data_IF_530944129498
#
_entry.id   IF_530944129498
#
_cell.length_a   1.000
_cell.length_b   1.000
_cell.length_c   1.000
_cell.angle_alpha   90.00
_cell.angle_beta   90.00
_cell.angle_gamma   90.00
#
_symmetry.space_group_name_H-M   'P 1'
#
loop_
_entity.id
_entity.type
_entity.pdbx_description
1 polymer ?
#
# COMPACT_ATOMS: atom_id res chain seq x y z
N UNK A 1 6.31 13.55 -8.38
CA UNK A 1 5.57 12.96 -9.58
C UNK A 1 4.21 13.23 -10.08
N UNK A 2 3.45 13.54 -9.56
CA UNK A 2 2.02 14.19 -9.70
C UNK A 2 2.33 15.63 -9.43
N UNK A 3 1.12 16.08 -10.91
CA UNK A 3 1.34 17.77 -10.57
C UNK A 3 0.52 18.05 -9.41
N UNK A 4 0.62 19.27 -9.23
CA UNK A 4 0.63 20.23 -7.65
C UNK A 4 -1.22 20.33 -7.34
N UNK A 5 -1.50 20.78 -8.92
CA UNK A 5 -3.25 20.88 -8.80
C UNK A 5 -3.62 19.45 -8.28
N UNK A 6 -3.24 18.33 -9.02
CA UNK A 6 -4.11 17.10 -8.67
C UNK A 6 -3.59 16.65 -7.02
N UNK A 7 -2.74 17.06 -6.81
CA UNK A 7 -1.98 16.60 -5.43
C UNK A 7 -3.01 17.32 -4.32
N UNK A 8 -3.17 18.65 -4.49
CA UNK A 8 -4.28 19.48 -3.48
C UNK A 8 -5.80 19.14 -4.02
N UNK A 9 -6.28 18.96 -4.57
CA UNK A 9 -7.31 18.41 -4.87
C UNK A 9 -8.03 17.16 -4.34
N UNK A 10 -6.94 16.05 -4.24
CA UNK A 10 -7.10 14.83 -3.84
C UNK A 10 -6.91 15.08 -2.07
N UNK A 11 -6.24 16.02 -1.80
CA UNK A 11 -6.07 16.63 -0.24
C UNK A 11 -7.00 16.99 0.32
N UNK A 12 -7.78 17.87 -0.05
CA UNK A 12 -9.00 19.02 -0.35
C UNK A 12 -10.33 17.63 -0.05
N UNK A 13 -10.13 16.87 -1.27
CA UNK A 13 -11.14 15.88 -0.76
C UNK A 13 -11.33 14.89 0.25
N UNK A 14 -9.98 14.93 0.26
CA UNK A 14 -9.59 13.56 1.57
C UNK A 14 -9.98 14.31 2.78
N UNK A 15 -10.22 15.69 2.68
CA UNK A 15 -10.39 16.63 4.54
C UNK A 15 -11.92 16.49 4.32
N UNK A 16 -12.68 16.70 3.26
CA UNK A 16 -13.84 16.39 2.81
C UNK A 16 -14.52 15.43 3.20
N UNK A 17 -14.05 14.25 2.99
CA UNK A 17 -14.32 12.82 2.89
C UNK A 17 -14.49 12.44 4.74
N UNK A 18 -13.61 13.57 5.74
CA UNK A 18 -13.40 12.72 7.06
C UNK A 18 -14.98 12.89 7.89
N UNK A 19 -16.15 13.98 7.09
CA UNK A 19 -17.45 13.94 7.98
C UNK A 19 -18.48 12.96 7.64
N UNK A 20 -18.53 13.03 6.44
CA UNK A 20 -19.50 11.78 6.38
C UNK A 20 -19.27 10.20 6.71
N UNK A 21 -17.50 10.31 6.60
CA UNK A 21 -17.18 9.37 7.68
C UNK A 21 -17.23 8.74 9.26
N UNK A 22 -16.88 9.97 10.17
CA UNK A 22 -17.65 10.34 11.36
C UNK A 22 -18.79 10.55 11.66
N UNK A 23 -19.73 10.45 10.65
CA UNK A 23 -21.26 10.00 10.86
C UNK A 23 -21.40 8.66 10.80
N UNK A 24 -20.71 7.99 10.32
CA UNK A 24 -20.89 6.25 10.55
C UNK A 24 -20.55 6.05 11.42
N UNK A 25 -19.41 6.65 12.08
CA UNK A 25 -19.06 6.32 13.28
C UNK A 25 -19.77 6.51 14.48
N UNK A 26 -20.42 7.94 14.35
CA UNK A 26 -21.42 8.51 15.33
C UNK A 26 -22.40 7.78 15.82
N UNK A 27 -22.95 7.59 14.77
CA UNK A 27 -24.45 6.90 13.92
C UNK A 27 -24.08 5.32 14.88
N UNK A 28 -22.85 4.78 14.32
CA UNK A 28 -22.92 3.54 15.23
C UNK A 28 -23.03 3.38 16.43
N UNK A 29 -22.41 4.67 16.97
CA UNK A 29 -21.72 4.76 18.50
C UNK A 29 -23.18 5.39 19.66
N UNK A 30 -23.77 5.76 18.57
CA UNK A 30 -25.08 6.91 19.39
C UNK A 30 -26.19 5.80 19.18
N UNK A 31 -26.15 4.98 18.28
CA UNK A 31 -27.40 3.75 18.61
C UNK A 31 -27.13 2.83 19.50
N UNK A 32 -25.97 2.94 20.26
CA UNK A 32 -25.83 2.29 21.63
C UNK A 32 -26.03 3.24 23.20
N UNK A 33 -26.22 4.01 22.93
CA UNK A 33 -26.68 5.19 24.00
C UNK A 33 -27.98 4.65 24.16
N UNK A 34 -27.25 4.40 26.09
CA UNK A 34 -28.28 4.24 26.68
C UNK A 34 -28.26 3.51 27.19
N UNK A 35 -27.57 2.32 26.66
CA UNK A 35 -27.51 0.46 26.70
C UNK A 35 -26.26 -0.21 26.60
N UNK A 36 -25.73 0.90 27.06
CA UNK A 36 -23.21 0.39 27.55
C UNK A 36 -22.97 -1.04 27.96
N UNK A 37 -24.11 -1.30 28.83
CA UNK A 37 -24.06 -2.18 30.19
C UNK A 37 -24.09 -3.11 29.07
N UNK A 38 -24.60 -3.33 27.78
CA UNK A 38 -24.87 -4.51 27.08
C UNK A 38 -23.44 -4.58 26.22
N UNK A 39 -22.40 -3.94 26.40
CA UNK A 39 -21.53 -3.80 25.51
C UNK A 39 -21.09 -4.45 26.51
N UNK A 40 -20.40 -4.44 28.07
CA UNK A 40 -19.66 -5.15 28.87
C UNK A 40 -19.78 -6.55 28.80
N UNK A 41 -21.87 -7.15 28.42
CA UNK A 41 -21.81 -8.28 28.91
C UNK A 41 -21.87 -9.24 27.42
N UNK A 42 -22.16 -8.60 26.40
CA UNK A 42 -22.22 -8.81 24.87
C UNK A 42 -20.79 -9.14 23.89
N UNK A 43 -19.90 -9.97 23.74
CA UNK A 43 -18.35 -10.24 23.69
C UNK A 43 -18.72 -9.91 22.08
N UNK A 44 -19.84 -9.92 21.15
CA UNK A 44 -20.17 -9.21 19.59
C UNK A 44 -20.29 -8.01 19.75
N UNK A 45 -21.41 -7.03 21.01
CA UNK A 45 -21.09 -5.92 20.83
C UNK A 45 -19.61 -5.23 21.27
N UNK A 46 -18.97 -6.15 21.50
CA UNK A 46 -17.60 -5.43 21.92
C UNK A 46 -16.84 -5.37 20.59
N UNK A 47 -16.81 -6.36 19.76
CA UNK A 47 -16.35 -6.48 18.58
C UNK A 47 -16.82 -5.41 17.93
N UNK A 48 -17.99 -4.67 17.91
CA UNK A 48 -18.17 -3.67 16.75
C UNK A 48 -18.54 -2.46 17.26
N UNK A 49 -18.28 -2.44 18.92
CA UNK A 49 -17.55 -0.88 19.47
C UNK A 49 -16.06 -0.78 19.36
N UNK A 50 -15.30 -1.61 19.03
CA UNK A 50 -13.76 -1.35 18.82
C UNK A 50 -13.76 -1.49 17.16
N UNK A 51 -14.42 -2.16 16.74
CA UNK A 51 -14.54 -2.07 15.29
C UNK A 51 -15.00 -0.65 15.07
N UNK A 52 -15.96 0.06 15.22
CA UNK A 52 -15.98 1.50 14.63
C UNK A 52 -15.44 2.26 15.58
N UNK A 53 -14.75 2.13 16.99
CA UNK A 53 -13.71 3.51 17.20
C UNK A 53 -12.50 3.05 16.32
N UNK A 54 -12.13 1.86 15.85
CA UNK A 54 -10.69 1.84 14.92
C UNK A 54 -11.22 2.69 13.50
N UNK A 55 -12.57 2.28 13.56
CA UNK A 55 -13.15 2.81 12.15
C UNK A 55 -13.01 4.76 12.29
N UNK A 56 -13.45 5.34 13.23
CA UNK A 56 -13.22 6.31 13.44
C UNK A 56 -11.78 7.66 13.47
N UNK A 57 -11.04 6.33 14.17
CA UNK A 57 -9.84 6.96 14.04
C UNK A 57 -9.23 6.63 12.87
N UNK A 58 -8.64 5.23 12.36
CA UNK A 58 -8.74 5.74 10.37
C UNK A 58 -9.42 6.40 9.85
N UNK A 59 -10.71 6.50 9.82
CA UNK A 59 -11.08 7.40 8.95
C UNK A 59 -10.53 9.20 9.62
N UNK A 60 -10.24 9.81 11.07
CA UNK A 60 -9.26 10.78 11.22
C UNK A 60 -7.90 11.04 10.50
N UNK A 61 -7.52 9.93 10.49
CA UNK A 61 -5.91 9.93 10.48
C UNK A 61 -5.74 9.74 9.21
N UNK A 62 -6.87 9.25 7.63
CA UNK A 62 -6.79 9.02 6.65
C UNK A 62 -6.54 10.55 5.74
N UNK A 63 -7.46 11.43 6.20
CA UNK A 63 -7.87 12.91 6.07
C UNK A 63 -6.12 13.69 6.22
N UNK A 64 -5.71 13.30 7.48
CA UNK A 64 -4.64 13.52 8.28
C UNK A 64 -3.27 13.25 6.86
N UNK A 65 -2.79 12.40 7.02
CA UNK A 65 -2.08 11.82 6.10
C UNK A 65 -2.27 12.66 5.04
N UNK A 66 -3.56 12.96 3.95
CA UNK A 66 -3.22 13.48 3.01
C UNK A 66 -2.63 14.79 2.92
N UNK A 67 -2.86 15.65 4.24
CA UNK A 67 -2.54 17.28 4.38
C UNK A 67 -0.65 16.95 4.12
N UNK A 68 -0.56 17.66 2.94
CA UNK A 68 0.92 18.20 2.22
C UNK A 68 2.01 18.14 3.55
N UNK A 69 2.08 18.83 4.05
CA UNK A 69 2.81 18.43 5.84
C UNK A 69 3.07 17.77 6.63
N UNK A 70 2.30 16.79 6.38
CA UNK A 70 2.17 15.74 7.17
C UNK A 70 2.26 14.77 6.52
N UNK A 71 2.18 14.55 4.92
CA UNK A 71 2.65 13.38 4.50
C UNK A 71 3.74 13.60 4.24
N UNK A 72 4.90 14.69 3.90
CA UNK A 72 5.92 14.92 4.09
C UNK A 72 6.68 13.77 5.10
N UNK A 73 6.20 13.71 6.31
CA UNK A 73 6.41 13.09 7.16
C UNK A 73 6.27 11.35 6.99
N UNK A 74 5.18 11.36 7.20
CA UNK A 74 4.51 9.81 6.83
C UNK A 74 4.55 8.77 5.68
N UNK A 75 4.91 9.68 4.67
CA UNK A 75 4.76 9.07 3.11
C UNK A 75 6.65 8.03 3.56
N UNK A 76 5.98 6.76 2.81
CA UNK A 76 7.33 5.77 2.74
C UNK A 76 7.37 5.60 4.03
N UNK A 77 7.27 5.78 5.10
CA UNK A 77 7.31 5.45 6.85
C UNK A 77 6.23 4.37 7.18
N UNK A 78 6.41 3.59 8.20
CA UNK A 78 5.50 3.02 8.91
C UNK A 78 4.06 3.70 9.14
N UNK A 79 4.21 4.41 9.31
CA UNK A 79 2.85 5.12 9.64
C UNK A 79 1.92 4.75 8.88
N UNK A 80 1.90 5.08 7.48
CA UNK A 80 1.37 4.46 6.61
C UNK A 80 0.78 3.10 6.86
N UNK A 81 1.12 2.14 7.07
CA UNK A 81 1.52 0.96 7.59
C UNK A 81 0.95 0.43 9.13
N UNK A 82 0.75 1.70 10.24
CA UNK A 82 -0.28 1.31 11.15
C UNK A 82 -1.05 2.18 10.61
N UNK A 83 -2.14 3.18 9.68
CA UNK A 83 -2.84 3.55 9.29
C UNK A 83 -3.51 2.40 9.03
N UNK A 84 -2.96 1.60 7.86
CA UNK A 84 -3.69 0.69 6.98
C UNK A 84 -4.02 -0.42 7.86
N UNK A 85 -3.33 -0.91 8.94
CA UNK A 85 -3.72 -1.98 10.23
C UNK A 85 -4.33 -1.39 11.18
N UNK A 86 -4.71 -0.42 11.72
CA UNK A 86 -6.07 0.08 12.52
C UNK A 86 -6.96 0.04 11.33
N UNK A 87 -7.14 0.24 10.04
CA UNK A 87 -8.48 0.38 9.66
C UNK A 87 -8.97 -1.31 8.70
N UNK A 88 -7.68 -2.01 8.93
CA UNK A 88 -7.55 -3.19 7.82
C UNK A 88 -8.47 -4.31 9.29
N UNK A 89 -7.67 -4.21 10.31
CA UNK A 89 -7.47 -5.41 11.26
C UNK A 89 -8.58 -4.42 12.48
N UNK A 90 -8.28 -3.27 12.86
CA UNK A 90 -8.72 -2.92 13.95
C UNK A 90 -10.72 -2.77 13.73
N UNK A 91 -10.43 -2.02 12.22
CA UNK A 91 -11.97 -1.88 11.81
C UNK A 91 -12.69 -2.65 11.41
N UNK A 92 -11.80 -3.24 9.71
CA UNK A 92 -12.67 -4.32 8.76
C UNK A 92 -12.95 -6.13 9.49
N UNK A 93 -11.52 -6.09 10.42
CA UNK A 93 -11.21 -7.23 10.62
C UNK A 93 -12.15 -7.70 12.21
N UNK A 94 -12.23 -6.28 13.10
CA UNK A 94 -13.23 -6.56 14.04
C UNK A 94 -14.76 -6.69 13.60
N UNK A 95 -15.35 -6.13 12.93
CA UNK A 95 -16.53 -5.59 12.00
C UNK A 95 -16.78 -7.14 11.45
N UNK A 96 -15.97 -7.62 10.90
CA UNK A 96 -16.41 -9.18 10.12
C UNK A 96 -16.16 -10.07 11.30
N UNK A 97 -15.71 -10.47 12.47
CA UNK A 97 -15.50 -11.32 13.47
C UNK A 97 -17.18 -11.04 14.34
N UNK A 98 -17.23 -10.00 14.67
CA UNK A 98 -18.81 -9.38 15.08
C UNK A 98 -20.03 -10.12 14.18
N UNK A 99 -20.09 -10.09 13.10
CA UNK A 99 -20.36 -10.52 12.40
C UNK A 99 -20.58 -12.07 12.07
N UNK A 100 -19.33 -12.84 11.78
CA UNK A 100 -19.10 -14.08 12.07
C UNK A 100 -19.96 -14.86 12.94
N UNK A 101 -19.83 -14.24 14.37
CA UNK A 101 -20.52 -14.83 15.82
C UNK A 101 -21.74 -14.43 16.08
N UNK A 102 -22.13 -13.35 15.38
CA UNK A 102 -23.43 -13.04 14.97
C UNK A 102 -24.25 -14.35 14.33
N UNK A 103 -23.92 -14.15 13.31
CA UNK A 103 -24.32 -14.68 11.70
C UNK A 103 -24.48 -16.19 12.48
N UNK A 104 -23.05 -17.17 12.80
CA UNK A 104 -22.87 -18.28 13.01
C UNK A 104 -23.96 -19.13 13.53
N UNK A 105 -24.60 -19.02 14.53
CA UNK A 105 -25.76 -19.39 15.45
C UNK A 105 -27.07 -19.56 14.63
N UNK A 106 -27.14 -18.24 13.88
CA UNK A 106 -28.45 -18.44 13.00
C UNK A 106 -28.50 -19.27 11.85
N UNK A 107 -27.26 -18.76 11.17
CA UNK A 107 -27.03 -19.91 9.83
C UNK A 107 -27.27 -21.25 9.86
N UNK A 108 -26.92 -21.83 10.72
CA UNK A 108 -26.30 -22.83 11.46
C UNK A 108 -27.23 -23.20 12.44
N UNK A 109 -28.36 -22.37 13.10
CA UNK A 109 -29.56 -22.85 13.79
C UNK A 109 -29.60 -23.70 15.10
N UNK A 110 -27.88 -23.77 15.31
CA UNK A 110 -27.81 -23.79 16.61
C UNK A 110 -27.72 -23.15 18.10
N UNK A 111 -28.85 -22.27 18.11
CA UNK A 111 -29.13 -21.21 18.83
C UNK A 111 -28.17 -20.66 19.91
N UNK A 112 -27.29 -21.35 19.77
CA UNK A 112 -25.52 -20.56 20.24
C UNK A 112 -24.49 -20.86 19.87
N UNK A 113 -23.56 -19.76 19.92
CA UNK A 113 -22.09 -19.87 19.44
C UNK A 113 -21.46 -21.35 20.59
N UNK A 114 -20.83 -22.03 19.77
CA UNK A 114 -20.27 -23.51 20.44
C UNK A 114 -18.97 -23.37 21.87
N UNK A 115 -18.59 -21.87 21.95
CA UNK A 115 -17.77 -21.50 23.15
C UNK A 115 -17.93 -19.74 23.60
N UNK A 116 -18.44 -19.46 24.62
CA UNK A 116 -18.69 -17.84 24.73
C UNK A 116 -17.29 -17.31 25.47
N UNK A 117 -16.59 -18.76 26.02
CA UNK A 117 -15.07 -18.27 26.58
C UNK A 117 -14.09 -17.88 25.45
N UNK A 118 -14.25 -18.61 24.45
CA UNK A 118 -12.99 -18.59 23.72
C UNK A 118 -13.56 -17.09 22.70
N UNK A 119 -14.62 -16.55 22.32
CA UNK A 119 -15.18 -15.44 21.56
C UNK A 119 -14.30 -14.19 22.70
N UNK A 120 -14.49 -14.48 24.02
CA UNK A 120 -14.42 -13.18 24.63
C UNK A 120 -12.34 -13.92 24.82
N UNK A 121 -12.09 -14.69 24.52
CA UNK A 121 -10.12 -14.50 24.17
C UNK A 121 -10.02 -14.07 23.11
N UNK A 122 -10.92 -14.40 22.16
CA UNK A 122 -10.25 -13.94 20.97
C UNK A 122 -10.33 -12.47 20.27
N UNK A 123 -11.84 -11.78 21.57
CA UNK A 123 -11.49 -10.43 21.35
C UNK A 123 -10.50 -9.60 22.01
N UNK A 124 -10.00 -10.29 23.56
CA UNK A 124 -8.82 -9.45 24.30
C UNK A 124 -7.65 -9.98 23.38
N UNK A 125 -7.52 -11.05 22.57
CA UNK A 125 -6.29 -11.44 22.25
C UNK A 125 -6.10 -10.11 20.98
N UNK A 126 -7.48 -10.52 20.37
CA UNK A 126 -7.30 -9.35 19.21
C UNK A 126 -7.35 -8.02 19.73
N UNK A 127 -7.75 -7.15 20.47
CA UNK A 127 -7.86 -5.85 20.91
C UNK A 127 -6.19 -5.73 21.60
N UNK A 128 -5.84 -6.77 22.40
CA UNK A 128 -4.40 -6.44 22.83
C UNK A 128 -3.47 -6.39 21.91
N UNK A 129 -3.63 -7.29 20.72
CA UNK A 129 -2.30 -7.89 19.94
C UNK A 129 -2.89 -6.52 18.70
N UNK A 130 -3.67 -5.89 18.34
CA UNK A 130 -3.99 -4.56 17.14
C UNK A 130 -3.44 -3.55 17.55
N UNK A 131 -3.64 -3.53 19.18
CA UNK A 131 -2.95 -2.08 20.27
C UNK A 131 -1.71 -2.25 20.07
N UNK A 132 -0.92 -3.17 20.17
CA UNK A 132 0.61 -3.20 20.38
C UNK A 132 1.34 -3.24 19.09
N UNK A 133 0.26 -3.64 18.20
CA UNK A 133 0.86 -3.74 16.91
C UNK A 133 0.82 -2.19 16.40
N UNK A 134 0.07 -1.63 16.30
CA UNK A 134 -0.08 0.10 15.57
C UNK A 134 0.76 0.73 16.50
N UNK A 135 0.30 0.79 18.05
CA UNK A 135 1.34 1.91 18.98
C UNK A 135 2.98 2.23 18.60
N UNK A 136 3.37 0.46 18.33
CA UNK A 136 4.27 -0.20 17.76
C UNK A 136 5.05 0.25 16.53
N UNK A 137 4.19 0.25 15.42
CA UNK A 137 4.35 0.83 14.25
C UNK A 137 4.46 2.69 13.93
N UNK A 138 3.00 3.32 14.99
CA UNK A 138 3.12 4.49 14.89
C UNK A 138 4.31 5.49 15.13
N UNK A 139 5.05 4.67 15.85
CA UNK A 139 6.54 5.29 17.14
C UNK A 139 7.65 4.75 15.70
N UNK A 140 7.73 3.46 15.25
CA UNK A 140 8.16 3.27 14.15
C UNK A 140 8.53 4.38 13.16
N UNK A 141 7.02 4.98 12.54
CA UNK A 141 6.65 5.69 11.36
C UNK A 141 7.38 7.29 11.71
N UNK A 142 7.25 7.20 12.59
CA UNK A 142 7.05 8.68 13.53
C UNK A 142 9.13 8.44 13.47
N UNK A 143 9.37 7.87 13.96
CA UNK A 143 10.96 7.71 14.20
C UNK A 143 11.57 8.11 12.75
N UNK A 144 11.22 7.24 12.08
CA UNK A 144 11.60 6.73 10.72
C UNK A 144 11.56 8.43 10.14
N UNK A 145 10.66 9.18 9.88
CA UNK A 145 10.20 10.40 9.16
C UNK A 145 11.06 11.59 9.80
N UNK A 146 11.16 11.33 11.09
CA UNK A 146 12.24 12.38 12.14
C UNK A 146 13.56 12.41 12.11
N UNK A 147 13.66 11.29 11.89
CA UNK A 147 15.38 10.88 11.71
C UNK A 147 15.66 11.15 10.37
N UNK A 148 15.23 10.57 9.54
CA UNK A 148 15.15 10.68 7.51
C UNK A 148 15.99 12.47 7.44
N UNK A 149 14.98 13.09 8.08
CA UNK A 149 14.98 14.82 8.32
C UNK A 149 15.94 15.83 8.70
N UNK A 150 16.41 14.70 9.99
CA UNK A 150 17.34 15.53 10.98
C UNK A 150 18.42 15.97 10.24
N UNK A 151 18.74 16.94 10.63
CA UNK A 151 20.18 18.18 10.60
C UNK A 151 20.83 18.49 11.47
N UNK A 152 21.93 18.55 11.36
CA UNK A 152 22.81 18.60 12.91
C UNK A 152 22.68 19.67 12.57
N UNK A 153 23.68 20.68 13.60
CA UNK A 153 24.05 22.13 13.45
C UNK A 153 25.45 22.51 12.23
N UNK A 154 25.66 21.71 11.81
CA UNK A 154 26.35 21.97 10.50
C UNK A 154 26.14 21.81 9.26
N UNK A 155 24.48 21.30 9.26
CA UNK A 155 23.42 21.44 8.13
C UNK A 155 23.71 20.20 7.12
N UNK A 156 24.43 19.71 7.96
CA UNK A 156 24.74 18.04 7.41
C UNK A 156 23.28 17.02 8.09
N UNK A 157 23.05 15.98 7.19
CA UNK A 157 22.10 15.04 7.91
C UNK A 157 22.51 14.37 9.23
N UNK A 158 21.82 14.07 10.28
CA UNK A 158 22.04 13.50 11.34
C UNK A 158 22.59 12.02 11.67
N UNK A 159 22.20 11.81 10.43
CA UNK A 159 21.71 10.39 10.35
C UNK A 159 21.80 9.71 9.27
N UNK A 160 23.09 10.17 8.05
CA UNK A 160 23.40 10.03 6.67
C UNK A 160 23.01 8.66 6.18
N UNK A 161 23.91 7.48 7.05
CA UNK A 161 23.12 5.43 6.91
C UNK A 161 22.27 5.40 7.32
N UNK A 162 21.36 4.95 6.06
CA UNK A 162 19.98 4.60 5.89
C UNK A 162 19.86 3.34 7.07
N UNK A 163 21.08 2.50 7.37
CA UNK A 163 21.14 1.32 8.28
C UNK A 163 20.93 2.01 9.81
N UNK A 164 21.19 2.84 10.06
CA UNK A 164 21.22 3.92 11.70
C UNK A 164 19.52 3.83 11.76
N UNK A 165 18.87 3.84 10.87
CA UNK A 165 17.41 4.45 11.36
C UNK A 165 16.31 2.83 11.17
N UNK A 166 17.29 1.89 10.43
CA UNK A 166 17.30 0.53 10.75
C UNK A 166 16.98 -0.18 11.75
N UNK A 167 18.24 -0.10 12.50
CA UNK A 167 18.63 -0.54 13.69
C UNK A 167 17.91 -0.09 15.01
N UNK A 168 17.01 1.34 14.79
CA UNK A 168 16.38 1.76 15.42
C UNK A 168 15.48 1.18 15.97
N UNK A 169 14.69 1.00 14.68
CA UNK A 169 12.97 0.66 14.31
C UNK A 169 13.14 -0.96 14.98
N UNK A 170 14.41 -1.73 14.93
CA UNK A 170 13.91 -3.37 15.16
C UNK A 170 13.17 -3.33 16.58
N UNK A 171 13.36 -3.20 17.50
CA UNK A 171 12.50 -3.20 18.45
C UNK A 171 11.08 -2.59 18.58
N UNK A 172 10.70 -1.92 17.77
CA UNK A 172 9.51 -1.57 17.20
C UNK A 172 8.75 -3.07 16.58
N UNK A 173 9.77 -3.00 15.55
CA UNK A 173 9.15 -4.83 14.09
C UNK A 173 9.01 -5.61 15.52
N UNK A 174 9.86 -5.98 16.20
CA UNK A 174 9.31 -6.94 17.56
C UNK A 174 8.13 -6.83 18.02
N UNK A 175 8.18 -5.76 18.47
CA UNK A 175 6.45 -5.85 19.50
C UNK A 175 5.32 -5.77 18.25
N UNK A 176 5.33 -5.19 17.13
CA UNK A 176 4.92 -5.65 16.14
C UNK A 176 4.59 -6.99 15.48
N UNK A 177 5.49 -7.81 15.57
CA UNK A 177 5.75 -9.43 15.72
C UNK A 177 4.46 -9.88 16.90
N UNK A 178 5.12 -9.73 17.99
CA UNK A 178 4.14 -9.95 19.11
C UNK A 178 2.62 -9.61 18.65
N UNK A 179 2.32 -8.65 18.59
CA UNK A 179 1.02 -8.34 18.59
C UNK A 179 0.37 -8.86 17.63
N UNK A 180 1.14 -8.61 16.29
CA UNK A 180 0.30 -9.81 15.01
C UNK A 180 0.06 -11.48 15.64
N UNK A 181 0.97 -11.71 16.41
CA UNK A 181 0.57 -12.99 16.94
C UNK A 181 -0.16 -13.40 17.47
N UNK A 182 -0.39 -12.13 18.40
CA UNK A 182 -1.84 -12.65 19.10
C UNK A 182 -3.11 -12.22 18.23
N UNK A 183 -3.13 -11.33 17.87
CA UNK A 183 -4.18 -11.20 16.85
C UNK A 183 -4.48 -12.44 15.92
N UNK A 184 -3.47 -13.12 15.12
CA UNK A 184 -3.75 -14.18 14.71
C UNK A 184 -3.99 -15.61 14.94
N UNK A 185 -3.91 -15.60 16.81
CA UNK A 185 -3.85 -16.13 17.63
C UNK A 185 -5.22 -16.20 17.82
N UNK A 186 -6.01 -15.14 17.90
CA UNK A 186 -7.23 -14.85 18.15
C UNK A 186 -8.15 -15.30 17.00
N UNK A 187 -7.50 -14.94 15.65
CA UNK A 187 -8.44 -15.53 14.71
C UNK A 187 -8.21 -16.86 14.18
N UNK A 188 -7.52 -17.65 14.68
CA UNK A 188 -7.58 -19.18 14.92
C UNK A 188 -8.66 -20.10 15.88
N UNK A 189 -8.24 -18.94 16.82
CA UNK A 189 -9.79 -19.21 17.39
C UNK A 189 -10.94 -19.07 17.49
N UNK A 190 -10.96 -18.29 16.33
CA UNK A 190 -12.45 -17.60 15.36
C UNK A 190 -12.90 -18.41 14.63
N UNK A 191 -11.92 -19.34 14.10
CA UNK A 191 -11.97 -20.29 13.07
C UNK A 191 -12.36 -21.83 14.03
N UNK A 192 -11.53 -21.85 14.75
CA UNK A 192 -12.23 -23.14 15.66
C UNK A 192 -13.46 -23.33 16.11
N UNK A 193 -13.86 -21.78 16.30
CA UNK A 193 -15.35 -21.96 17.35
C UNK A 193 -16.21 -21.88 16.06
N UNK A 194 -16.10 -21.63 14.79
CA UNK A 194 -16.40 -21.41 13.62
C UNK A 194 -16.94 -22.85 13.41
N UNK A 195 -15.77 -23.43 13.24
CA UNK A 195 -15.99 -25.03 12.93
C UNK A 195 -16.77 -25.76 13.84
N UNK A 196 -17.01 -25.48 14.79
CA UNK A 196 -17.49 -26.18 16.49
C UNK A 196 -18.94 -26.25 16.45
N UNK A 197 -19.01 -24.36 16.00
CA UNK A 197 -20.50 -24.29 15.61
C UNK A 197 -20.97 -24.97 14.92
N UNK A 198 -20.59 -25.19 13.77
CA UNK A 198 -21.16 -25.88 12.38
C UNK A 198 -21.79 -27.41 12.68
N UNK A 199 -20.55 -28.02 13.24
CA UNK A 199 -20.31 -29.18 13.80
C UNK A 199 -21.44 -29.35 14.54
N UNK A 200 -21.94 -28.21 15.64
CA UNK A 200 -23.58 -28.68 16.61
C UNK A 200 -24.83 -28.36 15.64
N UNK A 201 -24.51 -28.19 14.45
CA UNK A 201 -25.62 -27.90 13.80
C UNK A 201 -26.89 -29.42 13.69
N UNK A 202 -27.75 -28.78 14.01
CA UNK A 202 -28.89 -30.26 14.20
C UNK A 202 -28.88 -30.91 13.12
N UNK A 203 -29.20 -32.32 12.85
CA UNK A 203 -29.23 -33.75 12.02
C UNK A 203 -30.27 -33.05 10.82
N UNK A 204 -30.16 -32.63 9.92
CA UNK A 204 -31.30 -32.62 8.94
C UNK A 204 -30.88 -31.49 7.92
N UNK A 205 -31.77 -31.05 7.05
CA UNK A 205 -31.99 -30.02 5.97
C UNK A 205 -32.41 -28.88 7.06
N UNK A 206 -31.56 -27.80 6.93
CA UNK A 206 -31.62 -26.69 7.79
C UNK A 206 -32.53 -25.61 7.40
N UNK A 207 -33.65 -25.35 7.88
CA UNK A 207 -34.33 -24.47 7.24
C UNK A 207 -34.03 -23.37 6.85
N UNK A 208 -34.78 -23.00 5.72
CA UNK A 208 -34.12 -21.66 5.25
C UNK A 208 -35.32 -20.15 5.31
N UNK A 209 -35.08 -19.63 6.54
CA UNK A 209 -36.43 -19.17 6.34
C UNK A 209 -36.09 -17.60 5.68
N UNK A 210 -38.06 -18.18 5.06
CA UNK A 210 -38.16 -17.28 3.93
C UNK A 210 -38.60 -15.54 4.57
N UNK A 211 -37.17 -15.33 4.41
CA UNK A 211 -37.18 -13.76 5.01
C UNK A 211 -38.15 -12.34 3.91
N UNK A 212 -39.69 -12.45 3.73
CA UNK A 212 -39.18 -11.54 3.08
C UNK A 212 -39.47 -9.78 3.30
N UNK A 213 -39.06 -8.68 2.56
CA UNK A 213 -39.22 -7.26 3.35
C UNK A 213 -40.61 -6.89 3.10
N UNK A 214 -40.77 -6.25 3.84
CA UNK A 214 -42.63 -5.65 3.74
C UNK A 214 -42.20 -4.42 2.59
N UNK A 215 -43.86 -5.27 1.74
CA UNK A 215 -43.80 -4.25 0.36
C UNK A 215 -43.48 -3.07 0.72
N UNK A 216 -43.05 -1.90 -0.49
CA UNK A 216 -42.97 -0.68 0.06
C UNK A 216 -44.14 0.12 -0.39
N UNK A 217 -44.47 1.03 0.78
CA UNK A 217 -46.02 1.52 0.41
C UNK A 217 -45.81 2.60 -0.89
N UNK A 218 -46.34 2.54 -2.00
CA UNK A 218 -46.54 3.58 -3.05
C UNK A 218 -46.44 4.79 -2.91
N UNK A 219 -46.98 5.38 -1.85
CA UNK A 219 -47.07 6.78 -1.53
C UNK A 219 -45.91 7.52 -1.22
N UNK A 220 -44.72 6.87 -1.33
CA UNK A 220 -43.52 7.72 -0.56
C UNK A 220 -43.45 7.94 0.90
N UNK A 221 -44.76 8.35 1.38
CA UNK A 221 -44.88 8.79 3.11
C UNK A 221 -44.98 7.98 4.27
N UNK A 222 -43.79 7.34 4.62
CA UNK A 222 -44.26 7.21 5.78
C UNK A 222 -45.09 8.45 6.62
N UNK A 223 -46.10 8.22 6.97
CA UNK A 223 -46.75 9.74 7.38
C UNK A 223 -45.94 10.00 8.76
N UNK A 224 -44.95 10.85 9.21
CA UNK A 224 -44.70 11.39 10.17
C UNK A 224 -45.78 12.47 10.32
N UNK A 225 -46.04 12.49 11.37
CA UNK A 225 -47.12 13.09 11.56
C UNK A 225 -46.76 14.39 12.36
N UNK A 226 -45.48 14.28 12.88
CA UNK A 226 -44.67 15.74 13.30
C UNK A 226 -44.19 17.16 12.29
N UNK A 227 -44.71 16.26 10.70
CA UNK A 227 -44.02 17.04 9.71
C UNK A 227 -45.66 17.67 9.08
N UNK A 228 -46.92 17.46 9.54
CA UNK A 228 -47.56 17.72 8.69
C UNK A 228 -48.10 19.44 8.14
N UNK A 229 -47.16 20.20 8.86
CA UNK A 229 -47.44 21.86 8.64
C UNK A 229 -46.07 22.53 8.53
N UNK A 230 -45.07 21.51 8.04
CA UNK A 230 -43.75 22.11 7.86
C UNK A 230 -43.62 22.65 6.55
N UNK A 231 -43.15 24.33 6.75
CA UNK A 231 -42.98 24.88 5.41
C UNK A 231 -42.17 24.19 4.65
N UNK A 232 -41.79 24.56 2.99
CA UNK A 232 -40.89 24.40 1.98
C UNK A 232 -39.37 24.28 2.74
N UNK A 233 -38.89 25.42 3.40
CA UNK A 233 -37.78 25.34 4.39
C UNK A 233 -37.93 24.66 5.34
N UNK A 234 -38.70 24.32 6.49
CA UNK A 234 -38.21 23.26 7.40
C UNK A 234 -38.26 22.02 6.49
N UNK A 235 -39.34 21.75 5.82
CA UNK A 235 -38.98 20.67 4.84
C UNK A 235 -37.47 20.11 4.31
N UNK A 236 -37.04 21.26 3.60
CA UNK A 236 -35.48 21.30 3.00
C UNK A 236 -34.41 21.11 4.20
N UNK A 237 -34.92 21.81 5.28
CA UNK A 237 -33.55 22.13 6.58
C UNK A 237 -33.87 20.52 7.28
N UNK A 238 -34.91 20.10 7.53
CA UNK A 238 -35.39 18.90 8.12
C UNK A 238 -34.79 17.80 7.47
N UNK A 239 -34.39 17.77 6.17
CA UNK A 239 -33.49 16.79 4.96
C UNK A 239 -35.20 16.14 5.38
N UNK A 240 -36.52 16.52 5.17
CA UNK A 240 -37.67 15.64 3.96
C UNK A 240 -37.22 15.08 3.15
N UNK A 241 -36.42 15.59 2.15
CA UNK A 241 -36.29 15.29 0.63
C UNK A 241 -35.00 13.68 1.04
N UNK A 242 -34.16 13.70 1.77
CA UNK A 242 -33.61 12.89 2.24
C UNK A 242 -33.71 11.24 1.98
N UNK A 243 -35.52 11.38 3.03
CA UNK A 243 -35.67 9.98 2.99
C UNK A 243 -36.62 9.64 1.68
N UNK A 244 -36.91 10.71 0.90
CA UNK A 244 -37.48 10.54 -0.93
C UNK A 244 -36.48 9.71 -1.18
N UNK A 245 -35.01 10.22 -1.31
CA UNK A 245 -34.30 9.57 -1.73
C UNK A 245 -33.55 8.00 -1.37
N UNK A 246 -34.15 7.85 -0.20
CA UNK A 246 -33.28 6.51 0.88
C UNK A 246 -34.43 5.40 0.39
N UNK A 247 -35.31 5.96 0.03
CA UNK A 247 -36.37 4.76 -0.35
C UNK A 247 -36.26 4.20 -2.32
N UNK A 248 -35.49 5.16 -2.46
CA UNK A 248 -35.02 5.11 -4.32
C UNK A 248 -33.90 4.08 -4.13
N UNK A 249 -33.52 2.76 -3.75
CA UNK A 249 -32.03 2.35 -3.27
C UNK A 249 -32.03 2.04 -4.92
N UNK A 250 -32.63 1.41 -5.74
CA UNK A 250 -31.93 1.54 -7.21
C UNK A 250 -31.89 2.20 -8.23
N UNK A 251 -32.59 3.70 -7.56
CA UNK A 251 -31.49 4.80 -8.85
C UNK A 251 -30.89 5.70 -8.71
N UNK A 252 -30.72 5.89 -7.00
CA UNK A 252 -29.56 5.81 -6.08
C UNK A 252 -28.29 5.27 -6.76
N UNK A 253 -28.17 3.83 -6.54
CA UNK A 253 -26.86 2.90 -7.06
C UNK A 253 -26.90 3.17 -8.58
N UNK A 254 -27.90 3.63 -9.31
CA UNK A 254 -27.64 4.32 -10.70
C UNK A 254 -27.34 5.21 -11.26
N UNK A 255 -27.20 6.18 -9.66
CA UNK A 255 -26.74 7.42 -10.17
C UNK A 255 -25.66 8.01 -10.00
N UNK A 256 -25.10 6.67 -8.39
CA UNK A 256 -23.54 6.18 -7.99
C UNK A 256 -22.83 5.58 -9.13
N UNK A 257 -23.28 4.78 -9.75
CA UNK A 257 -23.07 4.12 -10.95
C UNK A 257 -22.52 4.93 -11.74
N UNK A 258 -23.61 5.98 -12.56
CA UNK A 258 -23.30 6.89 -13.44
C UNK A 258 -22.38 7.89 -12.72
N UNK A 259 -21.88 8.63 -11.77
CA UNK A 259 -20.83 9.36 -11.16
C UNK A 259 -20.21 8.60 -11.06
N UNK A 260 -19.53 7.51 -10.75
CA UNK A 260 -17.97 6.73 -10.26
C UNK A 260 -17.80 6.13 -12.06
N UNK A 261 -18.81 6.00 -12.85
CA UNK A 261 -17.78 6.18 -14.62
C UNK A 261 -17.72 6.89 -14.95
N UNK A 262 -18.66 8.39 -14.93
CA UNK A 262 -18.29 9.76 -15.31
C UNK A 262 -16.94 10.33 -14.98
N UNK A 263 -16.78 10.52 -13.21
CA UNK A 263 -14.99 10.82 -12.68
C UNK A 263 -14.16 9.68 -13.22
N UNK A 264 -14.11 8.33 -12.89
CA UNK A 264 -13.02 7.48 -13.85
C UNK A 264 -12.67 8.08 -15.03
N UNK A 265 -14.09 8.16 -16.31
CA UNK A 265 -13.81 8.53 -17.56
C UNK A 265 -12.56 9.56 -17.30
N UNK A 266 -13.12 10.54 -16.72
CA UNK A 266 -12.93 12.18 -16.63
C UNK A 266 -11.53 12.43 -16.06
N UNK A 267 -11.08 11.34 -15.47
CA UNK A 267 -9.30 11.11 -14.93
C UNK A 267 -8.86 9.78 -15.74
N UNK A 268 -9.05 9.15 -16.22
CA UNK A 268 -8.47 8.35 -16.91
C UNK A 268 -8.32 8.62 -18.47
N UNK A 269 -9.29 9.36 -19.16
CA UNK A 269 -9.50 9.62 -20.55
C UNK A 269 -8.13 10.98 -20.96
N UNK A 270 -8.10 11.90 -19.94
CA UNK A 270 -6.97 12.94 -20.22
C UNK A 270 -5.82 12.02 -20.06
N UNK A 271 -5.31 11.00 -18.82
CA UNK A 271 -3.84 11.01 -18.96
C UNK A 271 -3.77 9.75 -20.12
N UNK A 272 -4.83 9.00 -20.82
CA UNK A 272 -4.01 8.68 -21.79
C UNK A 272 -4.47 8.94 -23.02
N UNK A 273 -4.87 10.06 -23.29
CA UNK A 273 -5.05 10.80 -24.69
C UNK A 273 -4.19 12.32 -25.42
N UNK A 274 -3.95 12.71 -23.82
CA UNK A 274 -3.34 14.10 -23.86
C UNK A 274 -1.56 13.41 -23.52
N UNK A 275 -1.25 13.44 -24.77
CA UNK A 275 0.73 12.59 -24.59
C UNK A 275 1.46 14.08 -23.87
N UNK A 276 0.83 15.48 -23.98
CA UNK A 276 2.08 16.19 -23.51
C UNK A 276 1.52 16.64 -21.77
N UNK A 277 0.44 15.61 -21.51
CA UNK A 277 0.69 15.37 -19.55
C UNK A 277 1.80 14.42 -18.94
N UNK A 278 2.17 13.78 -19.70
CA UNK A 278 3.75 13.17 -19.92
C UNK A 278 4.79 13.73 -19.84
N UNK A 279 5.70 14.62 -19.15
CA UNK A 279 6.39 15.20 -19.59
C UNK A 279 7.78 14.17 -19.86
N UNK A 280 7.95 14.38 -20.97
CA UNK A 280 9.51 13.42 -21.95
C UNK A 280 10.41 14.01 -21.82
N UNK A 281 11.60 13.64 -21.15
CA UNK A 281 13.23 13.83 -20.61
C UNK A 281 14.15 13.33 -22.22
N UNK A 282 14.29 14.25 -22.90
CA UNK A 282 14.84 13.62 -24.11
C UNK A 282 16.48 13.12 -23.66
N UNK A 283 16.96 12.80 -22.97
CA UNK A 283 18.26 11.98 -22.53
C UNK A 283 17.58 10.32 -22.18
N UNK A 284 16.62 10.26 -21.65
CA UNK A 284 15.92 9.01 -21.16
C UNK A 284 15.40 8.01 -22.46
N UNK A 285 16.77 7.23 -22.64
CA UNK A 285 16.28 6.29 -23.52
C UNK A 285 16.02 4.97 -22.42
N UNK A 286 14.87 3.99 -23.97
CA UNK A 286 14.61 2.71 -23.47
C UNK A 286 15.16 1.85 -22.71
N UNK A 287 15.27 1.14 -21.43
CA UNK A 287 16.68 0.61 -21.36
C UNK A 287 16.86 -0.98 -22.39
N UNK A 288 18.62 -0.94 -22.32
CA UNK A 288 18.85 -2.02 -22.78
C UNK A 288 18.61 -3.71 -22.72
N UNK A 289 18.45 -4.27 -23.75
CA UNK A 289 17.32 -5.82 -23.46
C UNK A 289 18.13 -6.14 -22.48
N UNK A 290 19.29 -6.60 -21.84
CA UNK A 290 20.24 -6.67 -20.42
C UNK A 290 19.49 -5.76 -19.12
N UNK A 291 19.51 -4.26 -19.52
CA UNK A 291 19.49 -3.86 -17.94
C UNK A 291 17.24 -4.00 -17.93
N UNK A 292 16.21 -4.54 -19.56
CA UNK A 292 15.27 -4.74 -18.64
C UNK A 292 15.47 -6.29 -18.45
N UNK A 293 15.77 -7.01 -19.12
CA UNK A 293 16.26 -8.14 -18.20
C UNK A 293 16.34 -8.72 -16.45
N UNK A 294 17.38 -7.86 -16.65
CA UNK A 294 17.94 -7.12 -14.88
C UNK A 294 16.74 -6.48 -14.00
N UNK A 295 16.07 -5.80 -14.53
CA UNK A 295 14.59 -4.96 -14.10
C UNK A 295 13.77 -6.24 -13.88
N UNK A 296 13.34 -7.09 -15.14
CA UNK A 296 12.43 -7.89 -14.98
C UNK A 296 12.98 -9.26 -13.13
N UNK A 297 13.86 -8.97 -13.07
CA UNK A 297 15.10 -9.92 -11.83
C UNK A 297 14.67 -8.49 -10.79
N UNK A 298 14.33 -7.91 -11.20
CA UNK A 298 14.55 -7.08 -9.70
C UNK A 298 12.95 -6.73 -9.41
N UNK A 299 12.31 -6.75 -9.81
CA UNK A 299 10.62 -7.04 -10.03
C UNK A 299 10.28 -8.36 -9.56
N UNK A 300 10.72 -9.32 -10.01
CA UNK A 300 10.46 -10.78 -9.47
C UNK A 300 11.41 -11.43 -7.86
N UNK A 301 12.03 -10.78 -7.51
CA UNK A 301 12.78 -10.53 -6.64
C UNK A 301 12.40 -10.06 -5.46
N UNK A 302 11.41 -8.73 -5.55
CA UNK A 302 10.43 -8.21 -5.14
C UNK A 302 11.51 -7.00 -4.65
N UNK A 303 11.99 -6.26 -5.19
CA UNK A 303 13.09 -5.57 -4.11
C UNK A 303 12.66 -4.28 -4.09
N UNK A 304 11.71 -3.94 -4.78
CA UNK A 304 10.44 -2.85 -4.96
C UNK A 304 9.73 -2.84 -3.11
N UNK A 305 9.95 -3.94 -2.45
CA UNK A 305 9.01 -4.19 -1.35
C UNK A 305 10.05 -2.95 -0.34
N UNK A 306 11.43 -2.84 -0.35
CA UNK A 306 11.92 -2.36 0.61
C UNK A 306 12.62 -1.13 -0.08
N UNK A 307 12.68 -1.14 -1.39
CA UNK A 307 13.37 -0.14 -1.97
C UNK A 307 12.43 0.60 -2.78
N UNK A 308 12.35 1.86 -3.00
CA UNK A 308 11.64 2.67 -3.89
C UNK A 308 12.38 3.30 -5.26
N UNK A 309 12.13 3.72 -5.94
CA UNK A 309 12.77 4.36 -6.93
C UNK A 309 12.94 5.89 -6.92
N UNK A 310 12.01 6.48 -5.94
CA UNK A 310 12.00 7.87 -6.28
C UNK A 310 12.67 8.83 -5.01
N UNK A 311 13.24 9.53 -5.38
CA UNK A 311 13.44 10.58 -4.60
C UNK A 311 12.69 11.73 -4.41
N UNK A 312 12.09 12.13 -3.55
CA UNK A 312 11.37 13.16 -3.37
C UNK A 312 11.73 14.40 -3.30
N UNK A 313 11.04 15.02 -3.74
CA UNK A 313 11.63 17.37 -4.15
C UNK A 313 11.74 17.51 -2.26
N UNK A 314 12.31 17.03 -1.58
CA UNK A 314 12.90 17.47 0.02
C UNK A 314 14.58 17.50 -0.21
N UNK A 315 14.39 18.78 0.41
CA UNK A 315 16.29 19.15 1.15
C UNK A 315 17.24 17.85 1.51
N UNK A 316 16.10 16.67 2.50
CA UNK A 316 16.82 15.84 3.06
C UNK A 316 17.27 14.79 2.46
N UNK A 317 16.10 14.09 1.18
CA UNK A 317 16.19 13.99 0.47
C UNK A 317 17.40 13.94 -0.79
N UNK A 318 17.31 15.07 -1.25
CA UNK A 318 18.30 15.67 -2.09
C UNK A 318 19.09 15.28 -1.54
N UNK A 319 19.52 15.47 -0.23
CA UNK A 319 20.89 15.61 0.23
C UNK A 319 21.82 14.57 0.40
N UNK A 320 20.57 13.05 0.72
CA UNK A 320 20.90 11.99 1.16
C UNK A 320 21.36 11.19 -0.50
N UNK A 321 20.89 11.35 -1.14
CA UNK A 321 20.69 10.23 -2.60
C UNK A 321 20.78 10.93 -3.50
N UNK A 322 20.69 12.59 -3.93
CA UNK A 322 20.94 13.54 -5.31
C UNK A 322 19.54 13.66 -5.96
N UNK A 323 19.92 14.21 -7.04
CA UNK A 323 18.67 15.05 -7.68
C UNK A 323 17.46 14.41 -7.54
N UNK A 324 16.51 15.19 -6.96
CA UNK A 324 14.83 14.61 -6.56
C UNK A 324 14.28 13.78 -8.20
N UNK A 325 13.39 13.33 -8.26
CA UNK A 325 12.75 12.07 -9.08
C UNK A 325 12.01 12.84 -10.36
N UNK A 326 11.82 13.06 -11.50
CA UNK A 326 11.11 13.73 -11.85
C UNK A 326 10.45 12.13 -12.92
N UNK A 327 9.16 13.14 -13.71
CA UNK A 327 8.22 12.20 -13.70
C UNK A 327 8.74 11.04 -15.03
N UNK A 328 9.51 12.19 -16.14
CA UNK A 328 9.38 11.94 -17.35
C UNK A 328 10.77 10.89 -16.94
N UNK A 329 11.61 10.65 -16.05
CA UNK A 329 12.68 9.72 -15.94
C UNK A 329 12.13 7.94 -15.99
N UNK A 330 10.68 7.60 -15.69
CA UNK A 330 9.80 7.17 -15.66
C UNK A 330 8.94 6.58 -16.91
N UNK A 331 9.13 7.14 -17.64
CA UNK A 331 8.11 6.94 -19.15
C UNK A 331 8.49 5.24 -19.90
N UNK A 332 9.39 4.56 -19.79
CA UNK A 332 9.25 3.41 -20.01
C UNK A 332 9.02 2.20 -19.05
N UNK A 333 8.78 2.81 -17.77
CA UNK A 333 8.92 1.76 -16.72
C UNK A 333 7.40 1.12 -16.47
N UNK A 334 7.45 0.08 -16.97
CA UNK A 334 6.24 -0.75 -16.41
C UNK A 334 5.93 -2.04 -15.65
N UNK A 335 5.29 -2.06 -14.26
CA UNK A 335 5.15 -0.74 -13.87
C UNK A 335 6.18 0.47 -13.01
N UNK A 336 5.89 1.38 -13.02
CA UNK A 336 7.00 2.32 -11.94
C UNK A 336 7.13 1.64 -10.86
N UNK A 337 8.51 1.67 -10.34
CA UNK A 337 8.75 1.39 -8.69
C UNK A 337 8.37 2.20 -7.89
N UNK A 338 8.09 2.92 -7.82
CA UNK A 338 8.00 4.49 -6.59
C UNK A 338 7.80 3.98 -5.27
N UNK A 339 7.37 2.06 -4.70
CA UNK A 339 6.86 1.66 -4.07
C UNK A 339 5.96 2.67 -2.98
N UNK A 340 5.34 2.26 -1.97
CA UNK A 340 4.85 2.59 -0.80
C UNK A 340 5.38 2.94 0.24
N UNK A 341 6.42 2.35 0.61
CA UNK A 341 6.89 2.06 1.69
C UNK A 341 8.63 1.66 1.46
N UNK A 342 9.48 2.29 2.41
CA UNK A 342 11.06 1.82 2.55
C UNK A 342 11.43 1.10 3.88
N UNK A 343 12.03 0.07 3.32
CA UNK A 343 13.38 -0.34 4.60
C UNK A 343 14.48 -0.61 3.87
N UNK A 344 14.41 -0.33 3.11
CA UNK A 344 15.91 0.18 2.52
C UNK A 344 16.14 1.92 2.17
N UNK A 345 17.18 1.93 1.75
CA UNK A 345 17.32 2.74 1.07
C UNK A 345 16.69 3.15 -0.65
N UNK A 346 16.60 4.80 -1.26
CA UNK A 346 16.25 4.37 -2.21
C UNK A 346 17.30 4.37 -3.60
N UNK A 347 16.62 4.01 -4.46
CA UNK A 347 17.94 3.61 -5.41
C UNK A 347 18.09 3.94 -6.66
N UNK A 348 16.77 5.12 -6.50
CA UNK A 348 16.75 5.87 -8.19
C UNK A 348 18.09 6.37 -8.63
N UNK A 349 19.41 6.80 -7.54
CA UNK A 349 20.46 7.49 -8.25
C UNK A 349 21.68 6.58 -7.67
N UNK A 350 21.16 5.35 -7.53
CA UNK A 350 22.50 3.85 -7.15
C UNK A 350 23.09 4.21 -8.32
N UNK A 351 23.01 4.29 -10.02
CA UNK A 351 23.49 4.21 -11.00
C UNK A 351 25.35 4.83 -10.62
N UNK A 352 26.46 4.37 -10.93
CA UNK A 352 27.51 4.28 -10.35
C UNK A 352 27.93 5.11 -9.41
N UNK A 353 27.61 4.43 -8.15
CA UNK A 353 28.04 4.92 -7.19
C UNK A 353 28.72 3.61 -6.68
N UNK A 354 28.00 2.74 -7.03
CA UNK A 354 29.22 1.52 -6.48
C UNK A 354 29.99 0.75 -7.26
N UNK A 355 30.65 0.21 -7.20
CA UNK A 355 31.47 -0.74 -8.76
C UNK A 355 30.79 -1.89 -8.77
N UNK A 356 30.85 -2.67 -9.85
CA UNK A 356 30.02 -3.95 -10.15
C UNK A 356 30.72 -5.15 -9.03
N UNK A 357 31.80 -5.28 -8.47
CA UNK A 357 31.93 -5.88 -7.66
C UNK A 357 31.45 -5.99 -6.28
N UNK A 358 30.72 -4.34 -6.02
CA UNK A 358 30.47 -4.36 -4.42
C UNK A 358 29.13 -4.55 -4.43
N UNK A 359 28.11 -5.15 -5.92
CA UNK A 359 26.79 -5.18 -6.41
C UNK A 359 26.96 -6.85 -5.60
N UNK A 360 28.07 -7.22 -6.56
CA UNK A 360 28.02 -8.89 -6.73
C UNK A 360 27.82 -9.52 -5.32
N UNK A 361 29.35 -8.64 -4.14
CA UNK A 361 29.22 -8.49 -2.73
C UNK A 361 28.14 -8.65 -1.95
N UNK A 362 27.78 -7.77 -2.47
CA UNK A 362 26.18 -6.92 -1.46
C UNK A 362 24.94 -8.11 -1.45
N UNK A 363 24.76 -8.35 -3.01
CA UNK A 363 23.51 -9.56 -3.03
C UNK A 363 23.90 -10.85 -2.42
N UNK A 364 25.47 -11.36 -2.74
CA UNK A 364 25.41 -12.61 -1.84
C UNK A 364 25.67 -12.42 -0.29
N UNK A 365 26.41 -11.61 0.55
CA UNK A 365 26.21 -11.14 1.99
C UNK A 365 25.90 -9.62 2.28
N UNK A 366 24.95 -8.86 2.25
CA UNK A 366 24.77 -7.37 2.19
C UNK A 366 25.41 -7.12 3.67
N UNK A 367 26.00 -8.00 4.77
CA UNK A 367 26.13 -8.14 6.02
C UNK A 367 27.98 -7.37 5.52
N UNK A 368 28.76 -7.87 4.44
CA UNK A 368 29.89 -7.98 3.83
C UNK A 368 30.52 -6.36 4.22
N UNK A 369 29.05 -5.75 3.15
CA UNK A 369 29.40 -4.53 2.65
C UNK A 369 28.63 -3.18 3.96
N UNK A 370 27.56 -3.68 4.56
CA UNK A 370 26.68 -2.86 5.31
C UNK A 370 26.60 -3.89 6.44
N UNK A 371 27.42 -3.63 7.88
CA UNK A 371 27.51 -4.91 8.65
C UNK A 371 26.22 -5.09 9.14
N UNK A 372 25.40 -3.97 9.41
CA UNK A 372 23.87 -4.47 10.15
C UNK A 372 22.81 -4.27 9.31
N UNK A 373 22.69 -4.83 7.67
CA UNK A 373 22.05 -4.85 6.99
C UNK A 373 20.92 -5.69 7.44
N UNK A 374 19.61 -5.54 7.35
CA UNK A 374 18.30 -6.63 7.55
C UNK A 374 17.94 -7.20 5.79
N UNK A 375 18.70 -6.94 4.86
CA UNK A 375 18.38 -7.22 3.69
C UNK A 375 18.64 -8.38 3.34
N UNK A 376 17.46 -9.48 2.66
CA UNK A 376 17.48 -10.98 2.78
C UNK A 376 19.25 -10.85 1.75
N UNK A 377 19.66 -12.34 1.62
CA UNK A 377 21.01 -12.60 0.90
C UNK A 377 20.25 -13.35 -0.80
N UNK A 378 20.70 -13.19 -1.13
CA UNK A 378 20.33 -13.02 -2.90
C UNK A 378 21.64 -13.94 -3.52
N UNK A 379 22.01 -15.26 -3.10
CA UNK A 379 23.04 -15.74 -3.81
C UNK A 379 22.96 -16.77 -4.93
N UNK A 380 21.87 -16.53 -5.13
CA UNK A 380 21.82 -17.50 -6.26
C UNK A 380 20.92 -16.90 -7.81
N UNK A 381 21.26 -15.55 -7.48
CA UNK A 381 21.91 -14.53 -8.59
C UNK A 381 22.94 -15.17 -8.85
N UNK A 382 24.15 -15.74 -8.36
CA UNK A 382 25.36 -16.04 -8.86
C UNK A 382 25.51 -17.27 -9.64
N UNK A 383 24.25 -17.93 -9.03
CA UNK A 383 24.17 -19.38 -9.80
C UNK A 383 23.60 -19.65 -10.86
N UNK A 384 22.57 -18.60 -11.36
CA UNK A 384 21.20 -19.13 -12.33
C UNK A 384 21.85 -18.41 -13.42
N UNK A 385 21.28 -18.86 -14.54
CA UNK A 385 21.77 -18.33 -15.81
C UNK A 385 20.95 -17.87 -16.35
N UNK A 386 20.98 -16.36 -17.07
CA UNK A 386 20.06 -15.59 -17.84
C UNK A 386 19.36 -16.04 -18.81
N UNK A 387 18.32 -16.56 -18.99
CA UNK A 387 17.32 -16.88 -20.38
C UNK A 387 17.83 -15.74 -21.26
N UNK A 388 18.84 -15.89 -21.92
CA UNK A 388 18.93 -15.14 -23.32
C UNK A 388 17.87 -14.96 -24.20
N UNK A 389 17.12 -16.57 -24.35
CA UNK A 389 16.40 -17.03 -25.41
C UNK A 389 15.44 -15.81 -24.91
N UNK A 390 14.77 -15.76 -23.83
CA UNK A 390 13.59 -15.20 -23.60
C UNK A 390 13.44 -13.30 -23.60
N UNK A 391 15.13 -12.79 -24.08
CA UNK A 391 15.09 -11.83 -23.93
C UNK A 391 14.55 -10.53 -25.50
N UNK A 392 14.07 -11.88 -26.73
CA UNK A 392 13.71 -11.33 -27.82
C UNK A 392 12.27 -10.79 -27.50
N UNK A 393 11.80 -11.91 -27.03
CA UNK A 393 10.16 -11.71 -26.94
C UNK A 393 9.84 -10.54 -25.81
N UNK A 394 10.53 -10.45 -25.00
CA UNK A 394 10.33 -9.29 -24.33
C UNK A 394 10.41 -7.67 -24.31
N UNK A 395 11.71 -7.66 -25.65
CA UNK A 395 11.90 -6.89 -25.99
C UNK A 395 10.59 -6.47 -27.53
N UNK A 396 10.40 -7.29 -28.07
CA UNK A 396 9.05 -7.41 -28.84
C UNK A 396 7.66 -7.00 -27.84
N UNK A 397 7.89 -7.80 -26.90
CA UNK A 397 6.46 -6.88 -25.89
C UNK A 397 6.16 -5.37 -25.68
N UNK A 398 7.50 -5.00 -25.49
CA UNK A 398 7.91 -3.85 -24.99
C UNK A 398 7.05 -2.86 -26.30
N UNK A 399 7.93 -3.04 -27.71
CA UNK A 399 7.90 -2.80 -28.35
C UNK A 399 6.23 -2.66 -29.02
N UNK A 400 5.38 -3.68 -28.81
CA UNK A 400 3.89 -3.52 -28.91
C UNK A 400 3.34 -2.70 -28.15
N UNK A 401 3.94 -2.15 -26.72
CA UNK A 401 3.70 -1.25 -26.00
C UNK A 401 4.63 0.31 -26.36
N UNK A 402 4.96 0.44 -27.61
CA UNK A 402 5.45 1.71 -28.06
C UNK A 402 6.24 2.26 -27.60
N UNK A 403 7.35 1.42 -27.14
CA UNK A 403 9.24 1.27 -26.76
C UNK A 403 9.56 1.87 -28.21
N UNK A 404 10.42 2.80 -28.11
CA UNK A 404 11.20 3.10 -29.16
C UNK A 404 12.70 2.27 -29.13
N UNK A 405 12.13 1.11 -29.22
CA UNK A 405 13.76 0.45 -29.53
C UNK A 405 14.76 0.87 -30.29
N UNK A 406 14.01 1.05 -31.54
CA UNK A 406 15.18 1.27 -32.91
C UNK A 406 15.76 -0.07 -33.29
N UNK A 407 16.98 -0.10 -33.86
CA UNK A 407 17.74 -1.24 -34.63
C UNK A 407 18.06 -2.50 -33.60
N UNK A 408 18.14 -1.83 -32.11
CA UNK A 408 18.64 -2.76 -31.38
C UNK A 408 17.25 -3.95 -30.72
N UNK A 409 16.10 -3.88 -31.62
CA UNK A 409 15.21 -4.95 -31.99
C UNK A 409 15.34 -6.51 -32.11
N UNK A 410 16.22 -5.94 -33.23
CA UNK A 410 16.71 -7.44 -34.29
C UNK A 410 17.87 -8.13 -33.57
N UNK A 411 18.31 -7.40 -32.54
CA UNK A 411 19.19 -8.58 -32.08
C UNK A 411 19.39 -8.77 -30.41
N UNK A 412 18.71 -8.20 -29.74
CA UNK A 412 18.46 -7.99 -28.89
C UNK A 412 19.30 -8.80 -27.97
N UNK A 413 18.91 -10.04 -27.90
CA UNK A 413 19.85 -11.70 -27.64
C UNK A 413 21.35 -11.02 -27.39
N UNK A 414 21.54 -10.74 -28.77
CA UNK A 414 23.40 -10.66 -29.31
C UNK A 414 23.45 -9.49 -28.27
N UNK A 415 22.68 -8.45 -28.40
CA UNK A 415 23.59 -7.06 -27.50
C UNK A 415 23.34 -7.61 -25.99
N UNK A 416 22.56 -8.00 -25.85
CA UNK A 416 22.82 -8.57 -23.96
C UNK A 416 23.93 -9.53 -23.70
N UNK A 417 23.85 -10.51 -24.66
CA UNK A 417 25.17 -10.53 -24.29
C UNK A 417 26.04 -10.37 -24.31
N UNK A 418 27.02 -9.46 -25.49
CA UNK A 418 27.30 -8.57 -25.68
C UNK A 418 27.87 -7.76 -24.06
N UNK A 419 26.91 -7.02 -23.75
CA UNK A 419 27.07 -6.07 -22.86
C UNK A 419 27.04 -6.80 -21.37
N UNK A 420 26.76 -8.47 -21.44
CA UNK A 420 26.91 -9.10 -19.85
C UNK A 420 28.20 -9.82 -20.09
N UNK A 421 28.79 -9.80 -21.32
CA UNK A 421 30.38 -10.05 -21.22
C UNK A 421 31.03 -8.57 -20.63
N UNK A 422 30.71 -7.59 -20.86
CA UNK A 422 31.70 -6.42 -20.78
C UNK A 422 31.29 -6.43 -19.00
N UNK A 423 30.45 -6.09 -18.64
CA UNK A 423 30.31 -6.25 -17.00
C UNK A 423 30.87 -7.33 -16.34
N UNK A 424 30.70 -8.56 -16.88
CA UNK A 424 31.82 -9.54 -16.19
C UNK A 424 33.00 -9.42 -16.48
N UNK A 425 33.35 -9.42 -17.73
CA UNK A 425 34.68 -8.61 -17.60
C UNK A 425 35.00 -7.30 -16.77
N UNK A 426 34.66 -6.31 -16.52
CA UNK A 426 34.67 -5.69 -15.21
C UNK A 426 34.54 -6.30 -13.51
N UNK A 427 33.77 -7.08 -13.57
CA UNK A 427 33.99 -8.08 -12.59
C UNK A 427 34.54 -8.33 -12.48
N UNK A 428 35.78 -9.43 -13.12
CA UNK A 428 36.93 -10.25 -12.97
C UNK A 428 38.12 -9.19 -13.06
N UNK A 429 38.16 -8.00 -13.47
CA UNK A 429 39.20 -6.66 -13.74
C UNK A 429 39.02 -6.52 -11.92
N UNK A 430 38.38 -6.27 -11.25
CA UNK A 430 38.07 -6.28 -9.75
C UNK A 430 38.42 -7.24 -8.92
N UNK A 431 38.69 -8.74 -9.61
CA UNK A 431 39.46 -9.84 -8.49
C UNK A 431 38.27 -10.58 -8.32
N UNK A 432 36.97 -10.76 -8.72
CA UNK A 432 35.54 -11.19 -8.96
C UNK A 432 35.48 -12.42 -9.47
N UNK A 433 34.81 -13.29 -9.29
CA UNK A 433 34.77 -14.62 -10.47
C UNK A 433 34.13 -14.28 -11.72
N UNK A 434 34.08 -15.15 -12.71
CA UNK A 434 33.62 -15.06 -13.64
C UNK A 434 31.84 -15.65 -13.54
N UNK A 435 31.36 -14.28 -14.02
CA UNK A 435 30.16 -14.13 -13.89
C UNK A 435 29.24 -14.25 -14.94
N UNK A 436 29.57 -14.05 -16.62
CA UNK A 436 29.46 -13.80 -17.58
C UNK A 436 27.71 -15.32 -17.71
N UNK A 437 27.26 -14.45 -18.25
CA UNK A 437 25.53 -14.92 -18.28
C UNK A 437 25.18 -15.45 -17.10
N UNK A 438 25.15 -14.91 -16.14
CA UNK A 438 24.61 -15.29 -14.52
C UNK A 438 23.62 -13.96 -14.09
N UNK A 439 22.56 -14.14 -13.76
CA UNK A 439 21.55 -12.95 -13.47
C UNK A 439 22.50 -12.21 -12.91
N UNK A 440 22.85 -12.11 -11.72
CA UNK A 440 23.17 -10.93 -11.03
C UNK A 440 24.34 -9.91 -12.15
N UNK A 441 24.78 -10.29 -12.94
CA UNK A 441 25.13 -9.58 -13.89
C UNK A 441 24.18 -8.56 -15.10
N UNK A 442 22.84 -8.91 -15.57
CA UNK A 442 21.97 -8.45 -15.73
C UNK A 442 21.34 -7.60 -14.50
N UNK A 443 21.32 -8.25 -13.30
CA UNK A 443 20.73 -6.96 -12.24
C UNK A 443 21.62 -6.03 -12.20
N UNK A 444 23.16 -6.55 -11.81
CA UNK A 444 23.63 -4.64 -12.28
C UNK A 444 23.61 -3.86 -13.27
N UNK A 445 23.85 -4.87 -14.60
CA UNK A 445 22.99 -3.60 -15.61
C UNK A 445 22.21 -2.73 -15.38
N UNK A 446 20.70 -3.14 -14.99
CA UNK A 446 19.70 -2.25 -14.50
C UNK A 446 20.06 -1.45 -13.15
N UNK A 447 20.86 -1.98 -12.28
CA UNK A 447 21.29 -0.98 -10.70
C UNK A 447 22.17 0.18 -11.31
N UNK A 448 22.91 -0.14 -12.24
CA UNK A 448 24.33 0.98 -13.04
C UNK A 448 23.30 1.96 -13.54
N UNK A 449 22.56 1.64 -14.65
CA UNK A 449 21.59 2.23 -15.19
C UNK A 449 20.58 3.06 -14.52
N UNK A 450 20.16 3.03 -13.43
CA UNK A 450 19.48 3.97 -12.11
C UNK A 450 20.17 5.44 -12.12
N UNK A 451 19.13 6.70 -12.62
CA UNK A 451 19.45 7.66 -12.52
C UNK A 451 20.35 8.50 -13.23
N UNK A 452 21.19 7.57 -14.22
CA UNK A 452 22.07 7.92 -15.11
C UNK A 452 21.96 8.94 -16.23
N UNK A 453 20.48 8.89 -16.54
CA UNK A 453 20.35 9.84 -18.03
C UNK A 453 20.37 11.06 -17.75
N UNK A 454 19.92 11.72 -16.76
CA UNK A 454 19.76 12.88 -16.03
C UNK A 454 21.40 13.66 -15.91
N UNK A 455 22.54 13.15 -15.40
CA UNK A 455 23.50 13.35 -15.90
C UNK A 455 24.54 13.67 -16.96
N UNK A 456 24.10 13.05 -18.34
CA UNK A 456 24.23 13.28 -19.52
C UNK A 456 23.38 14.40 -19.96
N UNK A 457 22.31 15.12 -19.33
CA UNK A 457 21.92 16.57 -19.67
C UNK A 457 22.48 17.64 -19.12
N UNK A 458 23.17 17.80 -18.29
CA UNK A 458 24.19 18.41 -17.37
C UNK A 458 25.60 18.49 -18.08
N UNK A 459 26.12 17.82 -18.77
CA UNK A 459 26.90 17.38 -19.95
C UNK A 459 26.79 17.91 -20.92
N UNK A 460 25.61 18.33 -21.90
CA UNK A 460 25.55 18.64 -22.67
C UNK A 460 24.82 19.87 -22.53
N UNK A 461 24.49 20.28 -21.37
CA UNK A 461 24.42 22.24 -21.14
C UNK A 461 25.85 22.55 -20.65
N UNK A 462 26.66 21.99 -20.54
CA UNK A 462 28.29 22.84 -20.38
C UNK A 462 28.99 22.40 -21.64
#
# INVERSE_FOLDING_TARGET
>A
ALPEWASTLGMLFSLMLWMPSWGGMINGLLTLRGRWDRVAADPVLKFYVVAVTFYGMSTFEGPMLSIKSVNSLSHYTDWTIAHVHSGALGWNGFMAFGMVYWLLPRLYQTGKVWSHKLMELHFWLGTVGILLYIVSIYSAGVTQGLMWRAFDATGRLAYPDFVETVMRLMPMYMVRAVGGLLYITGAILCAVNMVMTMKMAPAGQLQDPVAEAPALTGDGSEHDPRRENESAWGWFTGMGWHRVWERKGLVFTIFVAISVISASLFEILPTFLIKSNIPTIASVKPYTPLEQYGRDIYVSEGCYNCHSQMVRPMRHETERYGEYSKPGEFIYDRPFQWGSRRIGPDLHRVGGKYPDMWHVSHMEDPRSTTPQSIMPRYPWLAKNDIDFASIQPRIDALLMLGVPYGDVVDSAEQNARTQAESIARGIVDQGGPDLQGKDIVALIAYLQRLGTDIKKMDASAR
#
